data_IF_788133058208
#
_entry.id   IF_788133058208
#
_cell.length_a   1.000
_cell.length_b   1.000
_cell.length_c   1.000
_cell.angle_alpha   90.00
_cell.angle_beta   90.00
_cell.angle_gamma   90.00
#
_symmetry.space_group_name_H-M   'P 1'
#
loop_
_entity.id
_entity.type
_entity.pdbx_description
1 polymer ?
#
# COMPACT_ATOMS: atom_id res chain seq x y z
N UNK A 1 4.78 3.97 -12.91
CA UNK A 1 5.94 2.58 -12.71
C UNK A 1 6.25 1.78 -11.52
N UNK A 2 6.51 2.58 -10.79
CA UNK A 2 6.41 1.52 -9.19
C UNK A 2 5.57 0.92 -8.56
N UNK A 3 4.27 1.35 -8.66
CA UNK A 3 3.00 0.88 -8.00
C UNK A 3 2.70 -0.46 -8.78
N UNK A 4 3.25 -0.27 -10.09
CA UNK A 4 2.70 -1.43 -11.05
C UNK A 4 3.55 -2.80 -10.44
N UNK A 5 4.55 -3.06 -10.25
CA UNK A 5 5.59 -3.33 -9.84
C UNK A 5 5.41 -3.79 -8.52
N UNK A 6 4.52 -3.39 -7.91
CA UNK A 6 4.18 -3.43 -6.29
C UNK A 6 2.89 -4.39 -6.51
N UNK A 7 1.99 -4.03 -7.50
CA UNK A 7 0.68 -4.38 -7.81
C UNK A 7 0.99 -6.18 -8.68
N UNK A 8 1.83 -6.47 -8.61
CA UNK A 8 2.40 -7.72 -9.25
C UNK A 8 2.74 -8.66 -7.76
N UNK A 9 2.88 -8.58 -7.02
CA UNK A 9 2.84 -8.67 -5.67
C UNK A 9 1.64 -9.30 -4.99
N UNK A 10 0.63 -8.63 -5.17
CA UNK A 10 -0.66 -8.74 -4.79
C UNK A 10 -1.96 -9.49 -5.56
N UNK A 11 -0.95 -9.75 -6.89
CA UNK A 11 -1.41 -10.64 -7.95
C UNK A 11 -1.11 -11.83 -7.67
N UNK A 12 -0.57 -12.25 -7.04
CA UNK A 12 0.20 -13.79 -6.52
C UNK A 12 -1.28 -14.56 -6.04
N UNK A 13 -1.16 -16.01 -6.37
CA UNK A 13 -2.20 -16.72 -5.16
C UNK A 13 -1.85 -17.33 -4.14
N UNK A 14 0.02 -17.89 -4.07
CA UNK A 14 -0.02 -17.77 -2.66
C UNK A 14 0.99 -17.22 -2.20
N UNK A 15 1.12 -17.00 -0.43
CA UNK A 15 1.60 -16.40 0.33
C UNK A 15 3.40 -16.25 0.06
N UNK A 16 3.29 -18.01 -0.15
CA UNK A 16 5.22 -18.11 -0.68
C UNK A 16 5.32 -17.29 -2.05
N UNK A 17 4.67 -17.50 -2.80
CA UNK A 17 5.06 -16.79 -4.11
C UNK A 17 4.53 -14.99 -3.80
N UNK A 18 3.94 -14.45 -3.36
CA UNK A 18 3.96 -13.16 -2.74
C UNK A 18 5.29 -12.63 -2.32
N UNK A 19 5.81 -13.68 -1.12
CA UNK A 19 7.29 -13.44 -0.74
C UNK A 19 8.04 -13.14 -1.39
N UNK A 20 8.13 -14.58 -2.35
CA UNK A 20 9.10 -14.57 -3.46
C UNK A 20 9.34 -13.43 -4.31
N UNK A 21 7.95 -12.76 -4.81
CA UNK A 21 7.82 -11.42 -5.86
C UNK A 21 7.93 -10.50 -4.70
N UNK A 22 8.09 -10.31 -4.06
CA UNK A 22 7.93 -9.21 -2.84
C UNK A 22 9.22 -8.81 -2.93
N UNK A 23 10.28 -9.79 -2.17
CA UNK A 23 11.91 -9.23 -2.35
C UNK A 23 12.23 -9.36 -4.19
N UNK A 24 11.63 -9.92 -4.87
CA UNK A 24 12.14 -9.37 -6.08
C UNK A 24 12.14 -7.61 -6.43
N UNK A 25 10.71 -7.31 -6.44
CA UNK A 25 10.57 -6.04 -6.13
C UNK A 25 11.39 -5.27 -5.80
N UNK A 26 11.57 -5.63 -4.14
CA UNK A 26 12.59 -4.76 -3.29
C UNK A 26 14.37 -4.94 -3.99
N UNK A 27 14.61 -5.73 -4.50
CA UNK A 27 15.77 -5.18 -5.21
C UNK A 27 15.94 -4.96 -6.46
N UNK A 28 14.98 -5.30 -7.29
CA UNK A 28 14.94 -4.12 -8.25
C UNK A 28 14.54 -2.82 -8.26
N UNK A 29 13.92 -2.26 -7.18
CA UNK A 29 13.84 -0.85 -6.81
C UNK A 29 14.98 0.22 -5.94
N UNK A 30 15.64 -1.30 -5.36
CA UNK A 30 16.71 -0.67 -4.53
C UNK A 30 18.07 0.03 -4.99
N UNK A 31 18.43 -0.29 -6.40
CA UNK A 31 19.07 0.64 -6.82
C UNK A 31 18.49 2.32 -7.54
N UNK A 32 17.28 2.62 -7.64
CA UNK A 32 16.44 3.77 -7.66
C UNK A 32 16.19 4.47 -6.72
N UNK A 33 15.44 3.47 -5.43
CA UNK A 33 14.94 4.41 -4.66
C UNK A 33 15.11 3.03 -3.43
N UNK A 34 16.24 3.37 -2.57
CA UNK A 34 16.72 2.69 -1.44
C UNK A 34 16.11 2.58 -0.33
N UNK A 35 15.29 3.86 -0.05
CA UNK A 35 14.50 4.22 0.60
C UNK A 35 13.38 3.45 1.11
N UNK A 36 12.36 2.89 0.00
CA UNK A 36 11.73 2.38 -0.55
C UNK A 36 11.93 0.77 0.14
N UNK A 37 12.79 0.48 -1.08
CA UNK A 37 13.34 -1.19 -0.77
C UNK A 37 13.42 -1.24 0.67
N UNK A 38 14.09 -0.30 1.83
CA UNK A 38 14.27 -0.62 2.85
C UNK A 38 12.94 -0.75 3.69
N UNK A 39 11.82 -0.05 3.07
CA UNK A 39 10.22 0.04 3.96
C UNK A 39 10.01 -1.09 3.49
N UNK A 40 10.15 -1.29 2.03
CA UNK A 40 9.61 -2.60 1.70
C UNK A 40 9.57 -3.98 2.49
N UNK A 41 11.58 -4.15 2.95
CA UNK A 41 11.77 -5.16 3.54
C UNK A 41 11.34 -5.08 4.71
N UNK A 42 10.95 -4.24 5.40
CA UNK A 42 10.38 -4.13 7.07
C UNK A 42 9.19 -4.37 7.03
N UNK A 43 8.37 -3.93 5.95
CA UNK A 43 6.98 -4.20 5.84
C UNK A 43 6.34 -5.32 5.50
N UNK A 44 7.07 -6.38 4.70
CA UNK A 44 7.25 -7.87 4.25
C UNK A 44 6.07 -8.45 4.94
N UNK A 45 6.40 -8.86 6.12
CA UNK A 45 5.32 -9.93 7.20
C UNK A 45 3.91 -9.31 7.07
N UNK A 46 4.15 -7.63 7.89
CA UNK A 46 3.06 -7.04 7.76
C UNK A 46 1.76 -6.82 6.81
N UNK A 47 2.47 -6.55 5.81
CA UNK A 47 2.18 -6.47 4.24
C UNK A 47 1.45 -7.56 3.85
N UNK A 48 2.34 -8.71 4.10
CA UNK A 48 1.77 -10.01 3.43
C UNK A 48 0.97 -11.04 4.37
N UNK A 49 0.92 -10.49 5.52
CA UNK A 49 0.16 -11.45 6.78
C UNK A 49 -1.43 -11.80 6.04
N UNK A 50 -2.42 -10.81 5.52
CA UNK A 50 -3.88 -11.12 5.03
C UNK A 50 -3.55 -12.52 4.36
N UNK A 51 -2.59 -13.19 3.37
CA UNK A 51 -2.67 -14.14 2.74
C UNK A 51 -2.84 -15.34 3.87
N UNK A 52 -2.34 -15.44 4.67
CA UNK A 52 -3.05 -16.20 5.82
C UNK A 52 -4.42 -16.56 5.97
N UNK A 53 -5.14 -15.56 5.66
CA UNK A 53 -6.57 -16.02 5.78
C UNK A 53 -7.30 -16.18 4.35
N UNK A 54 -8.32 -16.86 4.69
CA UNK A 54 -9.00 -17.83 3.63
C UNK A 54 -8.80 -17.00 2.30
N UNK A 55 -8.66 -17.35 0.75
CA UNK A 55 -9.03 -16.25 0.06
C UNK A 55 -9.81 -15.47 -0.58
N UNK A 56 -11.64 -16.03 -0.09
CA UNK A 56 -13.05 -15.07 -0.21
C UNK A 56 -12.56 -14.11 0.47
N UNK A 57 -11.63 -13.64 1.47
CA UNK A 57 -11.64 -12.73 2.60
C UNK A 57 -10.32 -11.52 1.95
N UNK A 58 -9.42 -11.96 1.09
CA UNK A 58 -8.29 -11.44 0.86
C UNK A 58 -8.01 -9.90 0.19
N UNK A 59 -9.39 -10.13 -0.79
CA UNK A 59 -9.63 -9.11 -1.24
C UNK A 59 -10.40 -7.76 -0.58
N UNK A 60 -11.00 -8.11 -0.07
CA UNK A 60 -11.48 -7.40 1.07
C UNK A 60 -10.58 -6.40 2.07
N UNK A 61 -9.44 -7.67 2.17
CA UNK A 61 -8.24 -7.02 3.26
C UNK A 61 -7.55 -6.16 2.91
N UNK A 62 -7.17 -6.65 1.54
CA UNK A 62 -6.03 -5.99 0.79
C UNK A 62 -6.31 -4.45 0.12
N UNK A 63 -7.90 -4.41 -0.02
CA UNK A 63 -8.35 -3.06 -0.30
C UNK A 63 -8.04 -2.10 0.58
N UNK A 64 -7.75 -0.68 -0.26
CA UNK A 64 -7.64 0.71 0.81
C UNK A 64 -8.65 1.71 0.53
N UNK A 65 -9.58 1.05 -0.29
CA UNK A 65 -11.00 1.51 -1.07
C UNK A 65 -11.39 2.78 0.65
N UNK A 66 -11.71 1.46 1.83
CA UNK A 66 -12.15 2.19 2.87
C UNK A 66 -11.75 3.18 3.53
N UNK A 67 -10.15 3.03 3.34
CA UNK A 67 -9.56 4.55 4.36
C UNK A 67 -9.30 5.50 3.20
N UNK A 68 -9.55 5.39 2.01
CA UNK A 68 -9.08 6.57 0.95
C UNK A 68 -10.38 7.20 0.25
N UNK A 69 -11.42 6.99 0.86
CA UNK A 69 -12.95 7.26 1.07
C UNK A 69 -12.94 7.62 2.27
N UNK A 70 -12.29 7.36 3.57
CA UNK A 70 -12.86 8.53 4.55
C UNK A 70 -11.57 9.89 4.24
N UNK A 71 -10.11 9.65 4.15
CA UNK A 71 -9.45 10.42 3.48
C UNK A 71 -9.84 11.24 2.66
N UNK A 72 -10.52 11.29 1.61
CA UNK A 72 -11.23 12.07 0.97
C UNK A 72 -12.31 12.83 1.31
N UNK A 73 -13.37 11.87 2.33
CA UNK A 73 -14.11 12.79 3.20
C UNK A 73 -13.25 13.82 4.49
N UNK A 74 -12.74 13.55 4.85
CA UNK A 74 -12.10 14.37 6.04
C UNK A 74 -11.48 15.75 5.29
N UNK A 75 -10.93 15.67 3.91
CA UNK A 75 -10.14 16.35 2.92
C UNK A 75 -11.66 17.89 2.86
N UNK A 76 -12.29 16.75 2.43
CA UNK A 76 -13.65 18.20 1.74
C UNK A 76 -14.03 18.59 2.65
N UNK A 77 -14.01 18.16 4.14
CA UNK A 77 -14.77 18.88 5.53
C UNK A 77 -13.69 19.98 5.63
N UNK A 78 -12.59 19.18 6.05
CA UNK A 78 -11.44 20.23 6.09
C UNK A 78 -11.04 21.50 5.23
N UNK A 79 -11.34 21.60 3.61
CA UNK A 79 -10.96 22.34 2.73
C UNK A 79 -11.85 23.69 2.56
N UNK A 80 -12.90 23.89 3.96
CA UNK A 80 -13.69 24.81 4.02
C UNK A 80 -13.14 25.66 5.12
N UNK A 81 -12.37 25.43 6.03
CA UNK A 81 -11.68 26.00 7.29
C UNK A 81 -10.43 26.66 6.93
N UNK A 82 -9.74 26.28 5.39
CA UNK A 82 -9.13 26.81 4.75
C UNK A 82 -9.15 28.22 4.17
N UNK A 83 -10.52 28.74 4.67
CA UNK A 83 -10.49 30.39 3.53
C UNK A 83 -10.95 31.19 5.18
N UNK A 84 -10.67 30.87 6.32
CA UNK A 84 -11.10 31.47 7.66
C UNK A 84 -8.85 31.55 8.18
N UNK A 85 -8.38 32.04 7.84
CA UNK A 85 -6.99 32.66 8.40
C UNK A 85 -6.35 33.40 7.35
N UNK A 86 -6.75 34.43 6.46
CA UNK A 86 -6.23 35.47 5.86
C UNK A 86 -6.46 36.97 5.89
N UNK A 87 -7.97 37.00 7.49
CA UNK A 87 -8.21 38.37 7.86
C UNK A 87 -8.08 38.70 9.26
N UNK A 88 -7.06 38.57 8.94
CA UNK A 88 -7.15 40.07 10.86
C UNK A 88 -5.35 40.04 11.50
#
# INVERSE_FOLDING_TARGET
MVLALINTVFAQETAEAAHEQWRIVSEQLRQKFPKLATMMDDAENDVLAYMDFPKAHRKQIASTNPLERVNAEIKRRTDVVGILAESL
#
